data_IF_440645875630
#
_entry.id   IF_440645875630
#
_cell.length_a   1.000
_cell.length_b   1.000
_cell.length_c   1.000
_cell.angle_alpha   90.00
_cell.angle_beta   90.00
_cell.angle_gamma   90.00
#
_symmetry.space_group_name_H-M   'P 1'
#
loop_
_entity.id
_entity.type
_entity.pdbx_description
1 polymer ?
#
# COMPACT_ATOMS: atom_id res chain seq x y z
N UNK A 1 5.46 -7.98 -9.25
CA UNK A 1 4.96 -6.64 -9.66
C UNK A 1 4.15 -5.87 -9.02
N UNK A 2 4.04 -4.76 -7.98
CA UNK A 2 3.42 -4.17 -7.19
C UNK A 2 2.68 -3.43 -8.79
N UNK A 3 0.73 -3.52 -8.47
CA UNK A 3 0.09 -2.93 -9.70
C UNK A 3 -0.37 -1.48 -9.53
N UNK A 4 -1.37 -1.95 -8.50
CA UNK A 4 -1.52 -0.53 -7.42
C UNK A 4 -1.58 -0.74 -5.86
N UNK A 5 -2.29 0.25 -5.12
CA UNK A 5 -2.06 -0.06 -3.73
C UNK A 5 -3.40 0.76 -3.70
N UNK A 6 -4.32 -0.27 -2.97
CA UNK A 6 -5.72 -0.34 -2.29
C UNK A 6 -5.93 0.87 -1.62
N UNK A 7 -5.57 0.40 -0.30
CA UNK A 7 -5.94 1.33 0.84
C UNK A 7 -4.75 0.84 1.93
N UNK A 8 -5.15 1.86 3.10
CA UNK A 8 -3.66 1.84 4.30
C UNK A 8 -4.26 1.39 5.27
N UNK A 9 -3.97 0.61 6.29
CA UNK A 9 -3.99 0.24 7.60
C UNK A 9 -2.90 0.15 8.13
N UNK A 10 -2.99 0.57 9.52
CA UNK A 10 -1.97 0.35 10.99
C UNK A 10 -2.52 -1.34 11.71
N UNK A 11 -1.61 -1.87 11.72
CA UNK A 11 -1.45 -3.04 11.92
C UNK A 11 -1.03 -3.05 13.88
N UNK A 12 -2.34 -2.81 14.55
CA UNK A 12 -1.52 -2.87 16.00
C UNK A 12 -1.00 -3.97 17.00
N UNK A 13 -1.13 -4.81 16.04
CA UNK A 13 -0.21 -6.34 16.51
C UNK A 13 1.13 -6.28 16.43
N UNK A 14 1.12 -5.96 15.05
CA UNK A 14 2.48 -5.83 14.85
C UNK A 14 3.17 -4.32 15.15
N UNK A 15 2.77 -3.59 15.22
CA UNK A 15 2.82 -2.01 15.67
C UNK A 15 3.76 -1.20 14.45
N UNK A 16 2.62 -1.68 12.87
CA UNK A 16 3.56 -1.06 11.74
C UNK A 16 2.26 -0.98 10.78
N UNK A 17 2.90 0.44 9.78
CA UNK A 17 1.89 0.44 8.85
C UNK A 17 1.96 -0.51 7.36
N UNK A 18 1.14 -0.78 6.82
CA UNK A 18 0.33 -1.90 5.71
C UNK A 18 -0.42 -1.19 4.74
N UNK A 19 0.25 -1.89 3.55
CA UNK A 19 -0.63 -1.02 2.54
C UNK A 19 -1.25 -2.35 1.56
N UNK A 20 -2.69 -2.44 1.36
CA UNK A 20 -2.80 -3.31 1.09
C UNK A 20 -2.83 -3.08 -1.20
N UNK A 21 -1.94 -4.31 -1.38
CA UNK A 21 -1.37 -4.40 -2.80
C UNK A 21 -1.87 -5.34 -3.86
N UNK A 22 -2.53 -5.02 -4.70
CA UNK A 22 -2.88 -5.25 -5.96
C UNK A 22 -1.66 -5.96 -7.01
N UNK A 23 -1.97 -6.94 -6.90
CA UNK A 23 -0.32 -7.74 -7.43
C UNK A 23 -0.77 -7.88 -9.24
N UNK A 24 0.22 -7.13 -10.00
CA UNK A 24 -0.11 -7.49 -11.28
C UNK A 24 -0.21 -8.76 -12.17
N UNK A 25 -0.89 -9.14 -12.52
CA UNK A 25 -1.67 -10.38 -13.46
C UNK A 25 -2.02 -11.43 -12.31
N UNK A 26 -2.34 -11.00 -11.21
CA UNK A 26 -3.00 -11.88 -10.29
C UNK A 26 -4.50 -11.27 -9.86
N UNK A 27 -5.32 -12.08 -9.55
CA UNK A 27 -6.49 -11.73 -9.27
C UNK A 27 -6.28 -11.12 -7.65
N UNK A 28 -7.64 -10.63 -7.65
CA UNK A 28 -8.04 -9.72 -6.54
C UNK A 28 -7.57 -10.82 -5.11
N UNK A 29 -8.11 -11.86 -5.36
CA UNK A 29 -7.85 -12.74 -4.34
C UNK A 29 -5.87 -13.42 -3.74
N UNK A 30 -5.35 -12.82 -4.24
CA UNK A 30 -3.88 -12.45 -3.79
C UNK A 30 -3.55 -11.36 -3.45
N UNK A 31 -4.66 -10.30 -3.11
CA UNK A 31 -4.13 -8.70 -2.70
C UNK A 31 -3.88 -8.99 -1.40
N UNK A 32 -2.73 -8.66 -0.66
CA UNK A 32 -2.26 -8.95 0.06
C UNK A 32 -1.71 -7.15 1.15
N UNK A 33 -1.38 -7.75 2.13
CA UNK A 33 -1.09 -6.63 3.39
C UNK A 33 0.06 -6.86 3.23
N UNK A 34 0.93 -5.65 2.60
CA UNK A 34 2.28 -5.75 2.74
C UNK A 34 2.76 -4.50 4.18
N UNK A 35 4.04 -4.58 4.29
CA UNK A 35 4.66 -3.84 4.95
C UNK A 35 5.18 -2.49 4.44
N UNK A 36 4.55 -1.28 4.66
CA UNK A 36 5.20 -0.19 3.88
C UNK A 36 6.12 0.25 4.18
N UNK A 37 7.25 -0.50 5.01
CA UNK A 37 8.77 -0.23 5.34
C UNK A 37 9.32 -0.89 3.84
N UNK A 38 8.54 -2.33 3.46
CA UNK A 38 9.28 -3.20 2.66
C UNK A 38 8.99 -2.08 1.43
N UNK A 39 7.65 -2.14 1.05
CA UNK A 39 7.39 -1.51 -0.16
C UNK A 39 8.00 0.24 -0.18
N UNK A 40 8.38 0.99 0.53
CA UNK A 40 9.15 1.84 0.65
C UNK A 40 10.59 1.65 -0.30
N UNK A 41 11.20 0.61 0.51
CA UNK A 41 12.81 0.28 -0.24
C UNK A 41 12.24 -0.39 -1.67
N UNK A 42 11.40 -1.07 -2.26
CA UNK A 42 11.47 -1.87 -3.63
C UNK A 42 10.42 -0.92 -4.55
N UNK A 43 9.43 -0.48 -4.11
CA UNK A 43 8.62 0.82 -4.99
C UNK A 43 8.84 2.11 -4.44
N UNK A 44 9.45 2.86 -3.76
CA UNK A 44 9.41 3.81 -3.43
C UNK A 44 8.43 4.75 -4.34
N UNK A 45 8.53 5.31 -5.12
CA UNK A 45 8.00 6.13 -6.01
C UNK A 45 6.32 5.53 -5.84
N UNK A 46 5.71 4.44 -6.41
CA UNK A 46 4.57 3.83 -6.31
C UNK A 46 3.88 4.56 -5.01
N UNK A 47 4.77 3.97 -3.58
CA UNK A 47 4.23 4.60 -2.15
C UNK A 47 3.84 5.97 -2.70
N UNK A 48 4.84 6.71 -2.52
CA UNK A 48 4.96 8.29 -2.39
C UNK A 48 3.94 8.64 -3.35
N UNK A 49 3.59 8.11 -4.46
CA UNK A 49 2.43 9.16 -5.26
C UNK A 49 1.20 8.60 -4.31
N UNK A 50 1.39 7.09 -4.00
CA UNK A 50 -0.39 6.81 -3.56
C UNK A 50 -0.83 7.63 -2.02
N UNK A 51 0.84 7.78 -1.05
CA UNK A 51 0.19 8.51 -0.08
C UNK A 51 0.02 9.86 -0.72
N UNK A 52 0.40 10.85 -1.38
CA UNK A 52 0.33 11.97 -1.66
C UNK A 52 -1.09 12.12 -1.96
N UNK A 53 -1.82 11.04 -3.08
CA UNK A 53 -3.44 11.03 -3.31
C UNK A 53 -4.09 10.90 -2.42
N UNK A 54 -3.90 10.25 -1.58
CA UNK A 54 -4.75 9.72 -0.67
C UNK A 54 -4.48 10.98 0.71
N UNK A 55 -3.44 11.85 0.87
CA UNK A 55 -3.60 12.81 1.37
C UNK A 55 -4.41 13.84 1.39
N UNK A 56 -5.13 13.87 -0.30
CA UNK A 56 -5.85 15.25 -0.13
C UNK A 56 -7.25 14.39 -0.24
N UNK A 57 -7.63 12.76 -0.09
CA UNK A 57 -8.95 12.68 0.07
C UNK A 57 -9.31 12.56 1.62
N UNK A 58 -8.69 12.32 2.03
CA UNK A 58 -8.80 13.08 4.12
C UNK A 58 -9.49 14.29 4.04
N UNK A 59 -9.06 15.14 3.18
CA UNK A 59 -8.84 16.26 3.58
C UNK A 59 -10.69 17.05 2.98
N UNK A 60 -11.22 16.49 2.63
CA UNK A 60 -12.77 16.77 2.22
C UNK A 60 -13.88 16.62 2.92
#
# INVERSE_FOLDING_TARGET
MVDTFLSTRYNTNEKRHELLVHWRGLDTVEDSWEPATVLLQDVPVAVKAFVRSHQDDEAV
#
